data_IF_099572648554
#
_entry.id   IF_099572648554
#
_cell.length_a   1.000
_cell.length_b   1.000
_cell.length_c   1.000
_cell.angle_alpha   90.00
_cell.angle_beta   90.00
_cell.angle_gamma   90.00
#
_symmetry.space_group_name_H-M   'P 1'
#
loop_
_entity.id
_entity.type
_entity.pdbx_description
1 polymer ?
#
# COMPACT_ATOMS: atom_id res chain seq x y z
N UNK A 1 -23.23 -3.25 -12.82
CA UNK A 1 -22.00 -4.27 -13.47
C UNK A 1 -21.07 -4.62 -12.88
N UNK A 2 -20.79 -5.76 -12.48
CA UNK A 2 -19.63 -6.45 -11.86
C UNK A 2 -18.33 -6.24 -12.72
N UNK A 3 -17.35 -5.43 -11.88
CA UNK A 3 -15.90 -5.39 -12.80
C UNK A 3 -16.17 -3.78 -13.29
N UNK A 4 -16.41 -3.07 -13.05
CA UNK A 4 -16.62 -1.80 -13.37
C UNK A 4 -15.55 -0.90 -13.44
N UNK A 5 -14.80 -1.29 -12.31
CA UNK A 5 -13.72 -0.35 -11.77
C UNK A 5 -12.35 -1.56 -11.48
N UNK A 6 -12.79 -2.66 -11.97
CA UNK A 6 -11.60 -4.12 -11.29
C UNK A 6 -10.34 -3.79 -12.72
N UNK A 7 -10.84 -3.57 -13.51
CA UNK A 7 -9.43 -3.30 -14.51
C UNK A 7 -8.49 -2.16 -14.03
N UNK A 8 -8.78 -1.44 -12.95
CA UNK A 8 -8.04 -0.14 -12.15
C UNK A 8 -7.24 -0.91 -11.39
N UNK A 9 -7.26 -1.91 -11.00
CA UNK A 9 -6.60 -2.65 -9.74
C UNK A 9 -6.09 -4.09 -10.19
N UNK A 10 -4.38 -4.12 -9.91
CA UNK A 10 -3.97 -5.09 -10.29
C UNK A 10 -3.25 -5.86 -9.02
N UNK A 11 -3.12 -6.95 -9.14
CA UNK A 11 -2.63 -8.01 -7.74
C UNK A 11 -1.31 -8.36 -7.92
N UNK A 12 -0.84 -7.55 -6.78
CA UNK A 12 0.81 -7.07 -6.52
C UNK A 12 1.22 -7.89 -5.31
N UNK A 13 2.38 -8.09 -5.12
CA UNK A 13 2.75 -8.31 -3.88
C UNK A 13 3.55 -7.20 -3.15
N UNK A 14 2.40 -7.16 -1.54
CA UNK A 14 3.33 -5.46 -0.96
C UNK A 14 3.93 -6.29 0.03
N UNK A 15 5.26 -6.04 0.79
CA UNK A 15 5.61 -6.16 1.78
C UNK A 15 6.24 -4.54 2.49
N UNK A 16 5.64 -4.78 3.96
CA UNK A 16 5.73 -3.67 4.86
C UNK A 16 6.94 -3.97 5.58
N UNK A 17 8.22 -2.82 5.67
CA UNK A 17 8.92 -2.71 6.12
C UNK A 17 9.13 -2.11 7.25
N UNK A 18 9.59 -2.12 8.43
CA UNK A 18 9.43 -1.21 9.56
C UNK A 18 10.86 -0.18 9.46
N UNK A 19 10.81 1.10 9.67
CA UNK A 19 11.60 2.03 9.23
C UNK A 19 13.04 1.70 9.66
N UNK A 20 12.76 1.82 11.36
CA UNK A 20 13.57 1.27 12.22
C UNK A 20 14.98 2.10 11.88
N UNK A 21 16.22 2.24 11.81
CA UNK A 21 17.64 2.90 10.93
C UNK A 21 17.48 2.90 9.65
N UNK A 22 17.17 1.73 8.88
CA UNK A 22 17.34 1.87 7.78
C UNK A 22 16.23 3.05 7.02
N UNK A 23 17.34 3.79 5.46
CA UNK A 23 17.02 4.69 4.90
C UNK A 23 16.45 3.55 3.61
N UNK A 24 15.51 4.42 2.23
CA UNK A 24 14.91 4.05 1.46
C UNK A 24 16.12 3.34 0.67
N UNK A 25 16.98 3.59 0.22
CA UNK A 25 18.06 3.18 -0.13
C UNK A 25 18.78 2.16 0.34
N UNK A 26 18.59 1.39 1.33
CA UNK A 26 19.24 0.07 2.38
C UNK A 26 17.84 -0.57 1.82
N UNK A 27 16.81 -0.55 1.80
CA UNK A 27 15.64 -1.25 1.70
C UNK A 27 15.49 -1.33 -0.28
N UNK A 28 16.14 -1.01 -1.01
CA UNK A 28 15.76 -0.37 -2.64
C UNK A 28 17.05 -1.25 -2.64
N UNK A 29 18.83 -1.20 -2.66
CA UNK A 29 19.50 -1.66 -2.28
C UNK A 29 19.11 -3.87 -2.79
N UNK A 30 18.50 -3.83 -1.32
CA UNK A 30 18.26 -5.39 -1.12
C UNK A 30 17.32 -6.05 -2.09
N UNK A 31 16.64 -5.13 -2.25
CA UNK A 31 15.06 -5.86 -3.17
C UNK A 31 15.43 -5.52 -4.53
N UNK A 32 16.00 -5.00 -5.27
CA UNK A 32 16.66 -4.27 -6.80
C UNK A 32 16.35 -5.62 -7.55
N UNK A 33 17.11 -6.47 -7.49
CA UNK A 33 17.44 -7.81 -8.42
C UNK A 33 16.53 -9.03 -7.76
N UNK A 34 15.47 -8.39 -7.01
CA UNK A 34 14.30 -9.66 -6.70
C UNK A 34 12.71 -9.31 -7.38
N UNK A 35 13.05 -8.63 -8.16
CA UNK A 35 11.70 -8.38 -8.34
C UNK A 35 10.76 -6.90 -8.10
N UNK A 36 11.16 -6.22 -7.20
CA UNK A 36 10.34 -5.39 -6.58
C UNK A 36 10.58 -3.98 -7.56
N UNK A 37 9.40 -3.29 -7.73
CA UNK A 37 9.01 -2.35 -9.02
C UNK A 37 9.40 -1.05 -8.11
N UNK A 38 8.40 -1.07 -7.12
CA UNK A 38 8.59 0.41 -6.37
C UNK A 38 8.99 -0.07 -5.11
N UNK A 39 9.66 0.70 -4.10
CA UNK A 39 10.24 0.93 -3.09
C UNK A 39 8.90 2.57 -2.40
N UNK A 40 8.35 2.32 -1.56
CA UNK A 40 7.19 3.77 -1.09
C UNK A 40 7.61 3.94 0.27
N UNK A 41 8.03 5.44 1.05
CA UNK A 41 8.47 6.10 2.16
C UNK A 41 7.03 5.89 2.60
N UNK A 42 6.44 5.59 4.03
CA UNK A 42 5.46 5.54 4.37
C UNK A 42 5.48 6.36 5.61
N UNK A 43 6.68 6.78 6.00
CA UNK A 43 7.41 7.78 7.34
C UNK A 43 7.83 6.91 8.06
N UNK A 44 7.12 5.36 8.85
CA UNK A 44 7.61 5.27 9.88
C UNK A 44 7.80 3.64 9.21
N UNK A 45 7.28 3.08 8.15
CA UNK A 45 7.54 1.90 7.30
C UNK A 45 7.98 2.44 5.83
N UNK A 46 8.50 1.42 5.39
CA UNK A 46 9.07 1.22 3.66
C UNK A 46 7.57 0.43 3.47
N UNK A 47 7.30 0.39 2.41
CA UNK A 47 6.38 -0.67 1.44
C UNK A 47 6.96 -0.53 -0.08
N UNK A 48 7.23 -2.30 -0.05
CA UNK A 48 8.03 -2.59 -1.26
C UNK A 48 6.62 -3.18 -2.19
N UNK A 49 6.98 -2.57 -3.57
CA UNK A 49 5.85 -3.17 -4.13
C UNK A 49 6.29 -4.26 -5.13
N UNK A 50 5.61 -5.29 -5.35
CA UNK A 50 6.13 -6.06 -6.88
C UNK A 50 4.99 -6.47 -7.62
N UNK A 51 5.27 -7.98 -8.68
CA UNK A 51 4.42 -8.83 -8.63
C UNK A 51 4.12 -9.66 -7.78
N UNK A 52 2.78 -10.07 -8.15
CA UNK A 52 2.51 -10.87 -6.69
C UNK A 52 3.39 -12.15 -7.23
N UNK A 53 3.57 -12.47 -8.01
CA UNK A 53 4.61 -13.82 -8.36
C UNK A 53 5.84 -14.13 -7.80
N UNK A 54 6.03 -12.26 -7.79
CA UNK A 54 7.80 -12.05 -7.47
C UNK A 54 8.15 -12.01 -5.40
N UNK A 55 6.93 -11.53 -5.39
CA UNK A 55 6.32 -11.48 -3.21
C UNK A 55 7.68 -12.71 -2.85
N UNK A 56 7.85 -13.63 -3.01
CA UNK A 56 8.26 -14.59 -2.41
C UNK A 56 9.69 -14.91 -2.43
N UNK A 57 10.39 -13.71 -3.70
CA UNK A 57 11.68 -13.61 -3.58
C UNK A 57 11.80 -12.43 -3.41
N UNK A 58 11.22 -11.37 -3.19
CA UNK A 58 11.78 -9.94 -2.88
C UNK A 58 11.80 -10.19 -1.16
N UNK A 59 10.73 -10.87 -0.73
CA UNK A 59 10.57 -10.91 1.01
C UNK A 59 11.86 -11.78 1.65
N UNK A 60 12.43 -12.89 0.40
CA UNK A 60 13.43 -13.27 0.82
C UNK A 60 14.76 -12.86 0.63
N UNK A 61 14.64 -11.82 0.04
CA UNK A 61 16.52 -10.83 -0.49
C UNK A 61 15.96 -9.85 0.67
N UNK A 62 15.17 -9.42 0.97
CA UNK A 62 14.91 -8.77 2.56
C UNK A 62 15.96 -9.15 3.46
N UNK A 63 15.11 -10.96 4.10
CA UNK A 63 15.88 -11.78 4.98
C UNK A 63 17.07 -11.98 4.21
N UNK A 64 17.76 -12.08 3.50
CA UNK A 64 18.42 -12.31 3.11
C UNK A 64 19.74 -10.91 3.53
N UNK A 65 19.06 -9.70 3.13
CA UNK A 65 19.64 -8.68 3.58
C UNK A 65 20.02 -8.24 5.29
N UNK A 66 18.98 -9.47 5.83
CA UNK A 66 18.85 -9.08 7.64
C UNK A 66 18.08 -7.43 7.72
N UNK A 67 17.41 -7.77 6.72
CA UNK A 67 15.91 -6.86 6.94
C UNK A 67 15.01 -7.49 7.27
N UNK A 68 13.91 -7.22 8.69
CA UNK A 68 13.04 -8.06 8.96
C UNK A 68 11.80 -7.20 8.03
N UNK A 69 11.03 -7.84 7.77
CA UNK A 69 9.37 -7.69 7.63
C UNK A 69 8.31 -7.32 8.52
N UNK A 70 7.13 -6.94 8.72
CA UNK A 70 6.08 -6.68 9.13
C UNK A 70 5.00 -7.82 8.44
N UNK A 71 4.89 -7.94 7.51
CA UNK A 71 3.77 -8.23 6.62
C UNK A 71 4.81 -8.66 5.03
N UNK A 72 3.51 -9.55 4.63
CA UNK A 72 4.45 -9.70 3.40
C UNK A 72 3.11 -10.61 2.33
N UNK A 73 2.12 -9.78 1.93
CA UNK A 73 1.06 -10.12 1.31
C UNK A 73 0.53 -10.34 -0.36
N UNK A 74 -0.14 -10.83 -1.25
CA UNK A 74 -0.98 -10.52 -2.08
C UNK A 74 -1.73 -9.34 -2.18
N UNK A 75 -2.10 -8.46 -2.10
CA UNK A 75 -2.90 -7.18 -2.59
C UNK A 75 -3.39 -6.96 -4.01
N UNK A 76 -4.68 -6.07 -4.01
CA UNK A 76 -4.99 -5.20 -5.14
C UNK A 76 -4.77 -3.55 -4.97
N UNK A 77 -3.45 -2.93 -5.52
CA UNK A 77 -3.22 -1.92 -5.90
C UNK A 77 -3.51 -1.33 -6.87
N UNK A 78 -4.20 0.34 -6.78
CA UNK A 78 -4.96 0.82 -7.75
C UNK A 78 -3.74 1.56 -9.05
N UNK A 79 -3.71 1.52 -10.20
CA UNK A 79 -2.97 1.26 -11.45
C UNK A 79 -3.19 3.20 -11.37
N UNK A 80 -4.07 3.82 -11.12
CA UNK A 80 -4.37 5.25 -11.04
C UNK A 80 -4.81 5.98 -9.35
N UNK A 81 -4.79 6.29 -9.02
CA UNK A 81 -4.88 7.29 -8.01
C UNK A 81 -5.53 8.64 -8.33
N UNK A 82 -6.69 9.12 -7.29
CA UNK A 82 -7.16 10.12 -7.64
C UNK A 82 -7.31 11.16 -6.38
N UNK A 83 -6.88 12.08 -6.63
CA UNK A 83 -6.22 13.48 -5.50
C UNK A 83 -7.67 13.63 -4.87
N UNK A 84 -8.21 13.51 -3.61
CA UNK A 84 -9.19 14.09 -2.79
C UNK A 84 -9.33 15.59 -2.07
N UNK A 85 -10.31 16.37 -2.29
CA UNK A 85 -9.94 17.61 -1.46
C UNK A 85 -10.71 16.87 -0.17
N UNK A 86 -10.38 18.11 0.64
CA UNK A 86 -11.19 18.16 2.39
C UNK A 86 -12.49 17.54 2.12
N UNK A 87 -13.18 18.15 1.30
CA UNK A 87 -14.77 17.94 1.00
C UNK A 87 -15.47 16.25 0.50
N UNK A 88 -14.42 16.01 -0.43
CA UNK A 88 -14.33 14.86 -0.88
C UNK A 88 -13.82 13.53 0.34
N UNK A 89 -12.72 14.01 0.80
CA UNK A 89 -12.32 13.02 1.77
C UNK A 89 -12.99 12.84 2.56
N UNK A 90 -13.52 13.95 3.40
CA UNK A 90 -14.35 13.25 4.87
C UNK A 90 -15.88 12.66 3.77
N UNK A 91 -16.40 12.93 2.97
CA UNK A 91 -17.64 11.89 2.19
C UNK A 91 -17.10 10.70 2.20
N UNK A 92 -15.60 10.03 1.64
CA UNK A 92 -15.40 9.08 1.37
C UNK A 92 -15.00 8.31 2.68
N UNK A 93 -14.23 8.41 3.07
CA UNK A 93 -13.76 7.76 4.68
C UNK A 93 -14.86 7.70 5.24
N UNK A 94 -16.34 8.65 5.52
CA UNK A 94 -17.44 8.21 5.90
C UNK A 94 -18.54 6.73 5.61
N UNK A 95 -17.65 6.65 4.27
CA UNK A 95 -18.23 5.35 3.43
C UNK A 95 -17.51 4.69 3.50
N UNK A 96 -16.30 4.34 3.89
CA UNK A 96 -15.34 3.55 4.15
C UNK A 96 -15.62 2.78 5.16
N UNK A 97 -15.76 3.73 6.40
CA UNK A 97 -16.20 3.24 7.72
C UNK A 97 -17.87 2.63 7.63
N UNK A 98 -18.84 3.14 6.66
CA UNK A 98 -19.69 2.32 7.14
C UNK A 98 -20.06 1.12 6.53
N UNK A 99 -19.30 1.22 5.26
CA UNK A 99 -18.92 -0.59 4.98
C UNK A 99 -18.00 -1.38 5.60
N UNK A 100 -16.90 -0.75 5.89
CA UNK A 100 -16.12 -2.00 7.26
C UNK A 100 -17.27 -2.24 8.56
N UNK A 101 -17.81 -1.48 8.71
CA UNK A 101 -18.70 -1.24 9.84
C UNK A 101 -19.86 -3.18 9.78
N UNK A 102 -20.04 -3.18 8.37
CA UNK A 102 -20.26 -4.59 7.80
C UNK A 102 -19.63 -6.05 7.94
N UNK A 103 -20.47 -6.86 9.09
CA UNK A 103 -19.87 -8.46 9.27
C UNK A 103 -19.81 -9.36 7.72
N UNK A 104 -20.78 -8.73 6.89
CA UNK A 104 -20.62 -9.39 5.66
C UNK A 104 -18.94 -8.66 4.26
N UNK A 105 -18.75 -7.75 4.81
CA UNK A 105 -17.46 -7.19 4.00
C UNK A 105 -16.54 -7.66 4.79
N UNK A 106 -15.71 -8.01 3.87
CA UNK A 106 -13.85 -8.66 4.23
C UNK A 106 -13.13 -7.67 4.00
N UNK A 107 -13.15 -7.14 2.94
CA UNK A 107 -12.29 -5.93 2.19
C UNK A 107 -12.50 -4.52 1.71
N UNK A 108 -12.47 -3.58 1.84
CA UNK A 108 -12.62 -2.11 1.01
C UNK A 108 -10.86 -1.63 0.06
N UNK A 109 -11.31 -1.90 -1.36
CA UNK A 109 -10.18 -1.28 -1.95
C UNK A 109 -10.55 0.25 -2.76
N UNK A 110 -9.66 1.30 -2.53
CA UNK A 110 -10.31 2.52 -3.28
C UNK A 110 -8.84 2.80 -3.99
N UNK A 111 -8.91 3.74 -4.69
CA UNK A 111 -7.95 3.97 -5.66
C UNK A 111 -7.64 5.58 -4.89
N UNK A 112 -7.96 6.55 -4.02
CA UNK A 112 -7.97 8.03 -3.86
C UNK A 112 -6.65 7.90 -3.39
N UNK A 113 -6.25 9.44 -3.34
CA UNK A 113 -4.65 9.62 -2.61
C UNK A 113 -5.35 11.24 -1.83
N UNK A 114 -4.85 11.33 -0.34
CA UNK A 114 -4.82 12.41 0.31
C UNK A 114 -3.65 12.90 0.86
N UNK A 115 -3.33 14.36 0.63
CA UNK A 115 -2.44 14.70 1.25
C UNK A 115 -2.52 15.00 2.99
N UNK A 116 -1.22 15.03 3.45
CA UNK A 116 -0.82 15.43 4.63
C UNK A 116 -1.56 16.36 5.37
N UNK A 117 -1.32 17.49 4.56
CA UNK A 117 -2.41 18.80 4.84
C UNK A 117 -4.21 18.72 4.64
N UNK A 118 -4.41 17.87 4.36
CA UNK A 118 -5.84 17.51 4.29
C UNK A 118 -6.26 16.47 5.12
N UNK A 119 -5.06 15.58 5.78
CA UNK A 119 -5.11 14.58 6.45
C UNK A 119 -5.34 15.26 7.86
N UNK A 120 -4.39 16.43 8.10
CA UNK A 120 -4.18 17.25 9.23
C UNK A 120 -5.90 17.95 9.61
N UNK A 121 -6.27 18.56 8.18
CA UNK A 121 -7.26 19.53 8.63
C UNK A 121 -8.71 18.73 8.95
N UNK A 122 -8.42 17.26 8.64
CA UNK A 122 -9.53 16.21 9.19
C UNK A 122 -9.40 15.93 10.63
N UNK A 123 -8.57 15.62 10.94
CA UNK A 123 -8.25 15.22 12.47
C UNK A 123 -8.45 16.46 13.53
N UNK A 124 -8.51 17.53 13.23
CA UNK A 124 -8.76 18.96 13.54
C UNK A 124 -10.13 19.24 13.86
#
# INVERSE_FOLDING_TARGET
>A
DPGSVSYLFNRKGVVIVPRAELSEDDVLTAVLDAGAEEVNDLGEAFEVVCEASDLIAVRSALQTAGIDYDSADPTFLPSVSVDLDKDAASKVFRLIEALEDSDDVQNVWANFDVSDEVMEALAG
#
